data_IF_151437631895
#
_entry.id   IF_151437631895
#
_cell.length_a   1.000
_cell.length_b   1.000
_cell.length_c   1.000
_cell.angle_alpha   90.00
_cell.angle_beta   90.00
_cell.angle_gamma   90.00
#
_symmetry.space_group_name_H-M   'P 1'
#
loop_
_entity.id
_entity.type
_entity.pdbx_description
1 polymer ?
#
# COMPACT_ATOMS: atom_id res chain seq x y z
N UNK A 1 3.77 26.23 2.21
CA UNK A 1 4.89 24.91 2.03
C UNK A 1 5.64 23.85 2.87
N UNK A 2 6.21 24.95 3.88
CA UNK A 2 6.97 23.58 5.10
C UNK A 2 5.52 22.86 5.64
N UNK A 3 4.20 22.91 5.56
CA UNK A 3 3.10 22.03 5.80
C UNK A 3 2.86 21.09 4.92
N UNK A 4 2.83 21.44 3.25
CA UNK A 4 1.89 20.69 2.45
C UNK A 4 3.31 19.60 2.12
N UNK A 5 4.34 19.42 2.06
CA UNK A 5 5.55 18.42 2.10
C UNK A 5 5.62 17.70 3.35
N UNK A 6 5.47 17.96 4.70
CA UNK A 6 5.65 17.13 5.99
C UNK A 6 4.06 16.42 5.55
N UNK A 7 2.91 16.55 4.86
CA UNK A 7 1.77 16.04 4.48
C UNK A 7 1.86 14.93 3.61
N UNK A 8 2.65 15.07 2.32
CA UNK A 8 3.10 14.19 1.19
C UNK A 8 4.25 13.63 2.18
N UNK A 9 4.89 13.65 2.85
CA UNK A 9 5.93 12.85 3.37
C UNK A 9 4.99 12.33 4.39
N UNK A 10 4.08 12.62 5.39
CA UNK A 10 3.37 10.97 5.88
C UNK A 10 2.59 10.46 4.65
N UNK A 11 1.84 10.93 3.36
CA UNK A 11 1.48 9.76 2.56
C UNK A 11 2.81 8.90 2.15
N UNK A 12 4.19 9.40 1.85
CA UNK A 12 4.74 8.42 1.14
C UNK A 12 5.06 6.98 2.67
N UNK A 13 5.16 7.95 3.73
CA UNK A 13 5.95 6.63 4.77
C UNK A 13 4.64 5.59 4.86
N UNK A 14 3.35 6.05 4.85
CA UNK A 14 2.06 5.61 4.96
C UNK A 14 2.11 4.49 3.74
N UNK A 15 2.32 4.59 2.78
CA UNK A 15 2.52 3.52 1.74
C UNK A 15 3.34 3.07 1.39
N UNK A 16 4.86 3.43 2.02
CA UNK A 16 6.00 2.15 2.42
C UNK A 16 5.73 1.33 3.41
N UNK A 17 5.22 1.96 4.53
CA UNK A 17 4.33 0.94 5.73
C UNK A 17 3.99 -0.11 4.96
N UNK A 18 3.27 0.27 4.31
CA UNK A 18 1.42 -0.95 3.61
C UNK A 18 2.53 -1.41 2.76
N UNK A 19 3.08 -1.24 1.60
CA UNK A 19 3.90 -1.81 1.06
C UNK A 19 4.84 -3.19 1.72
N UNK A 20 5.78 -2.67 1.85
CA UNK A 20 6.89 -3.34 2.76
C UNK A 20 5.62 -4.51 3.76
N UNK A 21 4.43 -4.54 4.17
CA UNK A 21 3.80 -5.20 5.40
C UNK A 21 3.01 -6.07 4.40
N UNK A 22 2.21 -5.30 3.64
CA UNK A 22 1.45 -6.45 2.72
C UNK A 22 2.69 -7.67 1.72
N UNK A 23 3.53 -7.23 1.27
CA UNK A 23 4.99 -8.06 0.29
C UNK A 23 5.37 -8.83 1.86
N UNK A 24 5.52 -8.25 3.17
CA UNK A 24 6.15 -9.23 3.92
C UNK A 24 4.80 -10.51 4.33
N UNK A 25 3.35 -9.52 4.51
CA UNK A 25 2.47 -10.63 4.38
C UNK A 25 2.29 -11.59 3.33
N UNK A 26 2.30 -11.67 2.36
CA UNK A 26 2.61 -12.61 1.18
C UNK A 26 3.66 -13.35 1.29
N UNK A 27 5.08 -13.17 1.81
CA UNK A 27 6.25 -14.15 1.93
C UNK A 27 5.94 -14.61 3.35
N UNK A 28 6.08 -14.14 4.31
CA UNK A 28 6.48 -14.65 5.90
C UNK A 28 5.39 -15.85 6.17
N UNK A 29 5.66 -16.61 6.87
CA UNK A 29 4.83 -17.64 7.57
C UNK A 29 3.50 -17.21 8.31
N UNK A 30 2.33 -18.42 7.87
CA UNK A 30 0.85 -18.11 8.46
C UNK A 30 1.30 -17.31 10.11
N UNK A 31 2.00 -18.06 10.51
CA UNK A 31 2.23 -17.51 11.82
C UNK A 31 2.52 -16.26 12.37
N UNK A 32 2.62 -14.95 11.38
CA UNK A 32 2.94 -13.60 11.50
C UNK A 32 1.83 -13.07 10.89
N UNK A 33 0.86 -13.76 10.21
CA UNK A 33 -0.28 -13.38 9.57
C UNK A 33 -0.86 -11.77 10.21
N UNK A 34 -1.50 -12.18 11.17
CA UNK A 34 -2.09 -10.96 12.20
C UNK A 34 -1.38 -10.02 12.38
N UNK A 35 -0.22 -10.39 13.07
CA UNK A 35 1.19 -9.06 13.40
C UNK A 35 0.89 -8.21 12.09
N UNK A 36 1.31 -8.66 11.02
CA UNK A 36 1.42 -8.14 9.31
C UNK A 36 0.42 -7.13 9.37
N UNK A 37 -0.75 -8.01 9.07
CA UNK A 37 -1.71 -7.16 8.91
C UNK A 37 -2.48 -6.14 10.02
N UNK A 38 -2.19 -6.07 11.10
CA UNK A 38 -2.22 -4.84 11.96
C UNK A 38 -1.24 -3.87 11.54
N UNK A 39 0.45 -4.09 11.67
CA UNK A 39 1.15 -3.25 10.97
C UNK A 39 0.89 -2.45 9.51
N UNK A 40 0.55 -3.41 8.77
CA UNK A 40 -0.21 -2.84 7.43
C UNK A 40 -1.19 -1.95 7.55
N UNK A 41 -1.93 -2.31 8.65
CA UNK A 41 -3.29 -0.83 9.09
C UNK A 41 -2.52 0.38 9.48
N UNK A 42 -1.32 0.19 9.78
CA UNK A 42 -0.82 1.79 10.44
C UNK A 42 -0.28 2.24 9.24
N UNK A 43 -0.38 1.38 8.46
CA UNK A 43 0.58 2.57 7.09
C UNK A 43 -1.10 2.61 6.34
N UNK A 44 -2.27 2.17 6.42
CA UNK A 44 -3.63 3.03 5.83
C UNK A 44 -3.95 3.99 6.77
N UNK A 45 -4.04 3.72 8.04
CA UNK A 45 -4.23 5.23 9.38
C UNK A 45 -3.57 6.31 8.85
N UNK A 46 -2.16 6.23 9.00
CA UNK A 46 -1.30 7.56 8.48
C UNK A 46 -1.86 7.85 6.72
N UNK A 47 -1.96 7.29 6.03
CA UNK A 47 -2.49 7.60 4.84
C UNK A 47 -3.97 8.46 4.90
N UNK A 48 -4.85 7.88 5.80
CA UNK A 48 -6.28 8.99 6.37
C UNK A 48 -6.05 9.74 6.67
N UNK A 49 -4.97 9.60 7.91
CA UNK A 49 -4.47 11.35 8.56
C UNK A 49 -4.42 12.39 7.01
N UNK A 50 -3.44 11.73 6.55
CA UNK A 50 -2.32 12.66 5.42
C UNK A 50 -3.65 12.84 4.90
N UNK A 51 -4.43 12.42 4.36
CA UNK A 51 -5.37 12.24 3.11
C UNK A 51 -7.08 13.58 3.68
N UNK A 52 -7.02 13.18 4.86
CA UNK A 52 -8.08 14.02 6.01
C UNK A 52 -7.18 15.98 5.87
N UNK A 53 -6.07 15.86 6.40
CA UNK A 53 -5.30 17.49 6.09
C UNK A 53 -4.82 18.08 4.83
N UNK A 54 -4.51 17.32 3.83
CA UNK A 54 -5.21 17.76 2.80
C UNK A 54 -6.63 18.29 2.09
N UNK A 55 -7.84 17.92 2.20
CA UNK A 55 -8.79 17.94 2.18
C UNK A 55 -9.31 19.41 3.11
N UNK A 56 -8.77 19.31 4.30
CA UNK A 56 -8.86 20.25 5.70
C UNK A 56 -8.39 21.52 4.94
N UNK A 57 -7.15 21.15 3.94
CA UNK A 57 -6.98 22.52 3.28
C UNK A 57 -7.14 23.03 1.49
N UNK A 58 -8.05 22.45 1.38
CA UNK A 58 -8.94 22.94 0.09
C UNK A 58 -8.20 21.88 -0.97
N UNK A 59 -7.75 21.01 -1.41
CA UNK A 59 -7.14 20.26 -1.77
C UNK A 59 -7.96 18.75 -2.74
N UNK A 60 -7.60 18.82 -3.72
CA UNK A 60 -8.78 17.52 -4.36
C UNK A 60 -7.70 16.47 -4.44
N UNK A 61 -7.39 15.95 -3.51
CA UNK A 61 -6.26 14.89 -3.91
C UNK A 61 -6.86 12.87 -3.55
N UNK A 62 -8.41 13.12 -3.76
CA UNK A 62 -8.96 12.35 -3.24
C UNK A 62 -8.33 10.64 -4.95
N UNK A 63 -7.96 11.15 -6.08
CA UNK A 63 -7.52 10.54 -6.54
C UNK A 63 -6.03 10.00 -6.40
N UNK A 64 -5.47 10.29 -5.98
CA UNK A 64 -3.89 10.03 -5.56
C UNK A 64 -4.09 8.54 -4.49
N UNK A 65 -4.89 8.85 -3.55
CA UNK A 65 -5.10 8.16 -2.59
C UNK A 65 -6.02 7.00 -3.34
N UNK A 66 -6.96 6.82 -4.27
CA UNK A 66 -7.80 5.97 -4.75
C UNK A 66 -6.60 4.95 -5.54
N UNK A 67 -5.88 5.12 -6.56
CA UNK A 67 -4.76 5.07 -7.00
C UNK A 67 -3.74 3.90 -6.32
N UNK A 68 -3.62 4.45 -4.97
CA UNK A 68 -2.76 3.23 -3.82
C UNK A 68 -3.63 1.94 -3.82
N UNK A 69 -4.54 2.71 -3.53
CA UNK A 69 -5.76 1.67 -2.69
C UNK A 69 -6.25 0.76 -3.91
N UNK A 70 -6.33 0.80 -5.33
CA UNK A 70 -6.40 0.30 -6.43
C UNK A 70 -4.98 -0.59 -6.60
N UNK A 71 -4.19 -0.41 -6.21
CA UNK A 71 -2.82 -1.20 -6.31
C UNK A 71 -2.63 -2.32 -5.08
N UNK A 72 -3.63 -1.78 -4.09
CA UNK A 72 -3.45 -3.00 -2.81
C UNK A 72 -4.41 -4.08 -3.42
N UNK A 73 -5.38 -3.73 -4.24
CA UNK A 73 -6.38 -4.84 -4.40
C UNK A 73 -5.08 -6.05 -5.60
N UNK A 74 -4.47 -5.47 -6.11
CA UNK A 74 -3.67 -6.78 -6.49
C UNK A 74 -3.15 -7.46 -5.82
N UNK A 75 -2.68 -7.36 -4.66
CA UNK A 75 -2.27 -8.62 -3.43
C UNK A 75 -3.73 -9.17 -2.96
N UNK A 76 -4.82 -9.17 -2.79
CA UNK A 76 -5.92 -9.74 -3.03
C UNK A 76 -5.51 -11.71 -3.08
N UNK A 77 -5.33 -11.80 -4.92
CA UNK A 77 -5.48 -12.79 -4.74
C UNK A 77 -4.55 -13.95 -4.39
N UNK A 78 -3.48 -13.14 -3.96
CA UNK A 78 -2.39 -14.28 -3.39
C UNK A 78 -3.03 -14.36 -2.03
N UNK A 79 -3.31 -13.70 -1.53
CA UNK A 79 -3.66 -13.48 -0.17
C UNK A 79 -4.96 -14.11 0.22
N UNK A 80 -5.72 -14.65 -0.70
CA UNK A 80 -6.72 -15.20 -0.90
C UNK A 80 -6.48 -16.62 -1.14
N UNK A 81 -5.69 -16.92 -1.74
CA UNK A 81 -4.97 -17.85 -2.20
C UNK A 81 -3.93 -18.88 -0.60
N UNK A 82 -3.74 -17.86 -0.03
CA UNK A 82 -2.60 -18.48 0.84
C UNK A 82 -3.77 -18.83 2.24
N UNK A 83 -4.90 -17.94 2.49
CA UNK A 83 -5.64 -18.34 3.18
C UNK A 83 -6.43 -19.25 3.05
N UNK A 84 -7.02 -19.80 1.63
CA UNK A 84 -8.16 -20.90 1.38
C UNK A 84 -7.60 -21.91 1.62
N UNK A 85 -5.65 -22.25 1.48
CA UNK A 85 -5.36 -23.12 1.26
C UNK A 85 -4.84 -23.50 2.50
N UNK A 86 -5.46 -22.46 3.74
CA UNK A 86 -5.11 -23.09 5.35
C UNK A 86 -6.92 -23.61 5.79
N UNK A 87 -7.79 -23.16 4.80
CA UNK A 87 -9.00 -23.45 5.04
C UNK A 87 -9.15 -24.95 5.05
N UNK A 88 -8.79 -25.29 3.87
CA UNK A 88 -9.31 -26.72 2.59
C UNK A 88 -7.87 -27.45 2.77
N UNK A 89 -6.68 -27.30 3.95
CA UNK A 89 -5.73 -28.11 4.46
C UNK A 89 -4.79 -28.78 2.94
N UNK A 90 -4.43 -27.77 2.17
CA UNK A 90 -3.74 -27.98 0.56
C UNK A 90 -2.36 -27.20 1.10
N UNK A 91 -1.06 -27.84 0.41
CA UNK A 91 -0.28 -27.81 0.74
C UNK A 91 0.04 -25.92 -0.33
N UNK A 92 0.55 -24.94 0.03
CA UNK A 92 0.72 -24.30 -0.81
C UNK A 92 1.95 -23.73 -1.60
N UNK A 93 1.95 -23.92 -2.59
CA UNK A 93 3.36 -23.25 -3.59
C UNK A 93 3.78 -22.19 -3.28
N UNK A 94 4.53 -22.36 -2.41
CA UNK A 94 5.35 -20.66 -1.68
C UNK A 94 5.86 -20.52 -2.89
N UNK A 95 6.56 -21.16 -3.97
CA UNK A 95 7.88 -20.41 -5.54
C UNK A 95 5.91 -20.12 -6.26
N UNK A 96 5.08 -20.52 -6.12
CA UNK A 96 3.98 -19.89 -7.11
C UNK A 96 3.49 -18.42 -6.43
N UNK A 97 3.68 -18.51 -5.32
CA UNK A 97 3.57 -17.04 -4.61
C UNK A 97 4.24 -16.29 -4.21
N UNK A 98 5.32 -16.60 -4.18
CA UNK A 98 6.81 -15.67 -4.32
C UNK A 98 7.10 -15.12 -5.86
N UNK A 99 6.89 -16.15 -6.72
CA UNK A 99 6.92 -15.29 -7.91
C UNK A 99 5.99 -14.17 -8.28
N UNK A 100 4.43 -14.49 -7.96
CA UNK A 100 3.41 -13.77 -7.96
C UNK A 100 3.70 -12.33 -7.39
N UNK A 101 4.31 -12.05 -6.02
CA UNK A 101 4.22 -11.50 -5.15
C UNK A 101 4.92 -10.50 -5.95
N UNK A 102 6.61 -11.12 -6.16
CA UNK A 102 7.25 -10.08 -6.78
C UNK A 102 6.75 -9.15 -7.83
N UNK A 103 5.98 -10.26 -8.86
CA UNK A 103 5.93 -9.40 -10.14
C UNK A 103 4.83 -8.54 -9.82
N UNK A 104 3.79 -8.56 -8.90
CA UNK A 104 2.86 -7.49 -8.21
C UNK A 104 3.49 -6.34 -7.69
N UNK A 105 4.65 -6.97 -6.49
CA UNK A 105 5.41 -5.78 -6.21
C UNK A 105 6.06 -4.98 -7.11
N UNK A 106 6.61 -4.96 -7.86
CA UNK A 106 7.20 -4.44 -8.84
C UNK A 106 6.54 -3.59 -9.62
N UNK A 107 5.56 -3.80 -9.67
CA UNK A 107 4.10 -3.39 -10.99
C UNK A 107 4.27 -2.11 -9.78
N UNK A 108 3.28 -2.50 -8.81
CA UNK A 108 2.73 -2.06 -7.49
C UNK A 108 3.79 -0.65 -6.91
N UNK A 109 5.17 -0.68 -6.69
CA UNK A 109 6.35 0.41 -6.35
C UNK A 109 6.31 1.00 -7.68
N UNK A 110 6.71 0.44 -8.87
CA UNK A 110 6.95 1.63 -9.87
C UNK A 110 5.91 2.60 -9.87
N UNK A 111 3.86 1.43 -10.25
CA UNK A 111 3.16 2.91 -9.94
C UNK A 111 3.00 3.84 -9.41
N UNK A 112 3.02 3.51 -8.24
CA UNK A 112 3.22 4.42 -6.58
C UNK A 112 3.86 5.79 -6.87
N UNK A 113 5.39 4.92 -7.26
CA UNK A 113 6.73 6.35 -7.47
C UNK A 113 5.72 6.93 -8.64
N UNK A 114 5.28 6.77 -9.72
CA UNK A 114 4.78 7.91 -11.26
C UNK A 114 3.97 8.31 -10.09
N UNK A 115 2.53 8.07 -9.29
CA UNK A 115 1.47 8.67 -8.33
C UNK A 115 2.30 9.16 -7.72
N UNK A 116 3.00 9.39 -6.74
CA UNK A 116 3.98 10.58 -5.65
C UNK A 116 4.59 11.35 -7.15
N UNK A 117 4.99 11.18 -7.78
CA UNK A 117 5.76 12.17 -8.81
C UNK A 117 4.62 13.32 -9.56
N UNK A 118 3.44 12.31 -10.10
CA UNK A 118 1.98 13.53 -10.44
C UNK A 118 1.47 13.96 -9.15
N UNK A 119 1.15 13.37 -7.81
CA UNK A 119 1.18 14.31 -6.98
C UNK A 119 1.91 15.25 -6.31
N UNK A 120 3.43 15.27 -6.19
CA UNK A 120 3.96 16.24 -6.50
C UNK A 120 3.99 17.30 -7.14
N UNK A 121 4.07 17.07 -8.35
CA UNK A 121 3.90 18.07 -9.12
C UNK A 121 2.28 18.36 -9.14
N UNK A 122 1.13 18.14 -8.81
CA UNK A 122 0.12 18.61 -8.56
C UNK A 122 0.30 19.78 -7.60
N UNK A 123 1.01 19.41 -6.49
CA UNK A 123 0.86 20.04 -5.40
C UNK A 123 1.83 21.48 -5.52
N UNK A 124 3.07 21.15 -6.24
CA UNK A 124 3.60 22.58 -7.18
C UNK A 124 2.92 23.47 -7.56
N UNK A 125 1.81 23.01 -8.55
CA UNK A 125 1.21 24.07 -9.45
C UNK A 125 0.30 24.53 -8.79
N UNK A 126 -0.72 23.95 -7.43
CA UNK A 126 -1.74 24.61 -6.83
C UNK A 126 -1.26 25.21 -5.61
N UNK A 127 -0.03 25.87 -6.06
CA UNK A 127 1.01 26.58 -4.76
C UNK A 127 0.12 28.00 -4.46
#
# INVERSE_FOLDING_TARGET
MKNQNKILFMFIIGQVIVYTFIIMLQLMPKSLFWILLVLMHLGIIIMIISKKKFIAQGYQVKIYYHRVYLLLILFLPVMFYKLLSGLLTYSVNDTIVTYYTIVIASITILLSFLNILKFSAFLSIHK
#
